data_IF_960738935147
#
_entry.id   IF_960738935147
#
_cell.length_a   1.000
_cell.length_b   1.000
_cell.length_c   1.000
_cell.angle_alpha   90.00
_cell.angle_beta   90.00
_cell.angle_gamma   90.00
#
_symmetry.space_group_name_H-M   'P 1'
#
loop_
_entity.id
_entity.type
_entity.pdbx_description
1 polymer ?
#
# COMPACT_ATOMS: atom_id res chain seq x y z
N UNK A 1 0.77 -5.65 14.68
CA UNK A 1 0.60 -5.09 13.22
C UNK A 1 -0.12 -5.99 12.58
N UNK A 2 -0.86 -5.44 11.35
CA UNK A 2 -1.86 -6.58 10.54
C UNK A 2 -0.88 -6.61 8.95
N UNK A 3 -0.24 -7.63 8.81
CA UNK A 3 0.39 -8.35 7.41
C UNK A 3 -0.65 -7.38 6.68
N UNK A 4 0.01 -6.48 5.98
CA UNK A 4 -0.29 -5.85 4.20
C UNK A 4 -0.13 -7.30 3.04
N UNK A 5 -2.03 -7.93 3.30
CA UNK A 5 -1.43 -9.24 2.43
C UNK A 5 -1.93 -8.77 1.08
N UNK A 6 -1.47 -8.50 0.10
CA UNK A 6 -1.68 -8.47 -1.09
C UNK A 6 -1.73 -9.75 -1.78
N UNK A 7 -3.37 -9.68 -1.20
CA UNK A 7 -4.01 -10.75 -1.93
C UNK A 7 -5.05 -11.17 -3.48
N UNK A 8 -4.54 -12.57 -4.09
CA UNK A 8 -5.59 -12.03 -5.40
C UNK A 8 -6.63 -13.45 -5.17
N UNK A 9 -7.63 -13.58 -5.66
CA UNK A 9 -7.88 -14.42 -5.86
C UNK A 9 -8.74 -14.48 -6.84
N UNK A 10 -8.80 -16.26 -7.24
CA UNK A 10 -9.17 -16.55 -8.81
C UNK A 10 -10.60 -17.39 -8.14
N UNK A 11 -11.82 -16.96 -9.16
CA UNK A 11 -13.11 -17.79 -9.05
C UNK A 11 -12.69 -18.83 -10.40
N UNK A 12 -13.05 -19.88 -10.27
CA UNK A 12 -13.32 -20.89 -11.44
C UNK A 12 -14.96 -21.36 -10.91
N UNK A 13 -15.60 -21.30 -12.13
CA UNK A 13 -17.14 -21.67 -12.23
C UNK A 13 -17.26 -23.07 -12.76
N UNK A 14 -18.29 -24.00 -12.25
CA UNK A 14 -18.19 -25.48 -12.85
C UNK A 14 -16.90 -25.94 -13.29
N UNK A 15 -16.00 -26.10 -12.06
CA UNK A 15 -14.96 -26.88 -12.07
C UNK A 15 -14.74 -28.33 -12.07
N UNK A 16 -16.06 -28.89 -12.41
CA UNK A 16 -16.48 -30.74 -12.80
C UNK A 16 -15.59 -30.78 -14.36
N UNK A 17 -16.60 -29.44 -15.11
CA UNK A 17 -15.94 -29.86 -16.45
C UNK A 17 -14.53 -29.32 -16.82
N UNK A 18 -14.21 -28.86 -16.51
CA UNK A 18 -12.29 -28.72 -16.00
C UNK A 18 -12.02 -29.92 -16.23
N UNK A 19 -12.29 -30.45 -14.76
CA UNK A 19 -11.71 -31.88 -14.48
C UNK A 19 -12.08 -32.69 -16.00
N UNK A 20 -13.27 -32.45 -16.63
CA UNK A 20 -13.96 -33.84 -17.36
C UNK A 20 -13.17 -32.97 -18.92
N UNK A 21 -12.80 -31.95 -19.17
CA UNK A 21 -11.66 -31.46 -20.05
C UNK A 21 -10.57 -31.77 -20.53
N UNK A 22 -9.87 -31.31 -19.10
CA UNK A 22 -8.41 -30.92 -19.29
C UNK A 22 -7.87 -32.32 -18.96
N UNK A 23 -6.60 -33.00 -19.82
CA UNK A 23 -6.26 -34.06 -19.60
C UNK A 23 -5.36 -34.29 -18.27
N UNK A 24 -5.07 -35.49 -17.43
CA UNK A 24 -4.10 -35.66 -17.31
C UNK A 24 -2.64 -35.15 -17.07
N UNK A 25 -1.57 -34.45 -16.42
CA UNK A 25 -0.74 -33.62 -16.58
C UNK A 25 -1.18 -31.97 -17.78
N UNK A 26 -2.22 -31.82 -17.67
CA UNK A 26 -2.79 -30.55 -18.08
C UNK A 26 -2.78 -29.38 -17.58
N UNK A 27 -2.60 -28.22 -17.62
CA UNK A 27 -3.14 -27.22 -17.08
C UNK A 27 -3.93 -26.25 -17.92
N UNK A 28 -4.36 -25.09 -17.08
CA UNK A 28 -5.46 -23.80 -17.51
C UNK A 28 -4.69 -22.76 -16.22
N UNK A 29 -4.45 -21.84 -17.06
CA UNK A 29 -3.95 -20.68 -16.38
C UNK A 29 -5.13 -19.22 -15.71
N UNK A 30 -4.18 -19.03 -14.85
CA UNK A 30 -5.19 -17.63 -14.25
C UNK A 30 -5.12 -16.42 -15.56
N UNK A 31 -5.90 -14.74 -15.66
CA UNK A 31 -5.42 -14.29 -16.04
C UNK A 31 -4.18 -13.45 -15.31
N UNK A 32 -3.07 -12.97 -15.94
CA UNK A 32 -2.11 -12.28 -15.37
C UNK A 32 -2.55 -11.70 -14.13
N UNK A 33 -1.41 -11.35 -13.23
CA UNK A 33 -2.26 -10.12 -12.01
C UNK A 33 -0.61 -9.67 -11.68
N UNK A 34 -0.99 -8.32 -11.73
CA UNK A 34 -0.18 -7.73 -11.19
C UNK A 34 -0.04 -7.76 -9.32
N UNK A 35 0.66 -7.65 -8.74
CA UNK A 35 0.56 -7.11 -7.31
C UNK A 35 1.22 -5.44 -7.11
N UNK A 36 0.04 -4.66 -6.38
CA UNK A 36 0.25 -3.07 -5.99
C UNK A 36 1.62 -3.57 -5.29
N UNK A 37 2.19 -1.99 -5.16
CA UNK A 37 3.86 -1.75 -4.26
C UNK A 37 2.78 -1.64 -3.12
N UNK A 38 3.99 -2.31 -2.15
CA UNK A 38 3.72 -2.00 -0.70
C UNK A 38 3.97 -0.83 -0.50
N UNK A 39 3.49 0.37 -0.37
CA UNK A 39 3.67 1.85 -0.36
C UNK A 39 5.13 2.34 0.76
N UNK A 40 6.30 1.68 1.42
CA UNK A 40 6.80 1.15 1.94
C UNK A 40 8.42 1.13 1.20
N UNK A 41 8.45 1.22 0.47
CA UNK A 41 10.08 0.56 -0.45
C UNK A 41 9.66 1.18 -1.85
N UNK A 42 10.52 2.42 -2.73
CA UNK A 42 10.53 2.78 -3.97
C UNK A 42 11.09 1.74 -4.62
N UNK A 43 12.09 0.80 -3.95
CA UNK A 43 12.68 -0.16 -4.80
C UNK A 43 12.26 -1.13 -4.97
N UNK A 44 10.83 -2.00 -4.92
CA UNK A 44 9.96 -2.67 -4.76
C UNK A 44 9.03 -2.30 -5.73
N UNK A 45 9.46 -2.72 -7.33
CA UNK A 45 8.63 -2.85 -8.33
C UNK A 45 7.39 -3.92 -8.56
N UNK A 46 6.66 -3.19 -9.40
CA UNK A 46 4.95 -4.12 -9.27
C UNK A 46 5.74 -5.77 -10.46
N UNK A 47 5.79 -6.44 -9.32
CA UNK A 47 5.77 -7.74 -9.90
C UNK A 47 4.54 -8.92 -10.69
N UNK A 48 4.69 -9.44 -11.55
CA UNK A 48 3.72 -10.22 -12.63
C UNK A 48 3.68 -11.94 -12.61
N UNK A 49 2.68 -12.31 -12.19
CA UNK A 49 2.66 -13.47 -12.09
C UNK A 49 1.03 -13.76 -12.69
N UNK A 50 1.57 -15.50 -12.66
CA UNK A 50 0.05 -16.44 -13.07
C UNK A 50 0.13 -17.35 -12.79
N UNK A 51 -1.26 -17.84 -12.03
CA UNK A 51 -1.33 -20.07 -11.83
C UNK A 51 -1.70 -20.36 -12.94
N UNK A 52 -1.27 -21.44 -12.38
CA UNK A 52 -1.99 -22.39 -13.55
C UNK A 52 -1.93 -23.88 -12.33
N UNK A 53 -3.52 -23.63 -12.41
CA UNK A 53 -4.12 -25.66 -12.00
C UNK A 53 -4.23 -26.58 -12.67
N UNK A 54 -4.21 -27.63 -12.50
CA UNK A 54 -3.96 -29.40 -13.14
C UNK A 54 -5.02 -29.60 -12.44
N UNK A 55 -6.35 -29.89 -12.94
CA UNK A 55 -7.51 -30.04 -12.14
C UNK A 55 -7.11 -31.71 -11.61
N UNK A 56 -6.37 -32.68 -13.00
CA UNK A 56 -6.42 -33.70 -12.62
C UNK A 56 -4.99 -34.04 -12.00
N UNK A 57 -4.65 -33.40 -11.92
CA UNK A 57 -2.92 -33.31 -11.33
C UNK A 57 -2.19 -33.42 -12.53
N UNK A 58 -0.70 -33.08 -12.40
CA UNK A 58 0.79 -32.79 -12.74
C UNK A 58 1.42 -34.66 -13.35
N UNK A 59 2.44 -34.79 -13.05
CA UNK A 59 3.14 -36.07 -13.61
C UNK A 59 3.25 -36.67 -11.87
N UNK A 60 2.70 -37.84 -11.96
CA UNK A 60 2.58 -38.68 -10.53
C UNK A 60 1.67 -37.85 -9.64
N UNK A 61 0.68 -36.92 -9.63
CA UNK A 61 -0.20 -36.73 -8.24
C UNK A 61 -1.39 -36.61 -9.47
N UNK A 62 -1.90 -38.14 -9.56
CA UNK A 62 -3.08 -38.46 -9.86
C UNK A 62 -3.86 -38.57 -8.73
N UNK A 63 -5.62 -37.70 -8.89
CA UNK A 63 -6.63 -37.56 -7.85
C UNK A 63 -6.12 -36.62 -6.99
N UNK A 64 -5.30 -36.08 -7.53
CA UNK A 64 -5.42 -35.02 -6.61
C UNK A 64 -5.65 -33.40 -7.82
N UNK A 65 -5.59 -32.36 -7.12
CA UNK A 65 -5.26 -31.27 -8.00
C UNK A 65 -3.96 -30.56 -7.60
N UNK A 66 -3.48 -29.97 -8.70
CA UNK A 66 -2.02 -29.65 -8.70
C UNK A 66 -2.18 -27.95 -8.42
N UNK A 67 -1.40 -27.30 -8.48
CA UNK A 67 -1.33 -25.71 -7.96
C UNK A 67 0.14 -25.40 -8.50
N UNK A 68 0.72 -24.84 -9.98
CA UNK A 68 1.81 -23.78 -9.79
C UNK A 68 1.51 -22.56 -10.19
N UNK A 69 2.58 -21.67 -9.13
CA UNK A 69 3.21 -19.99 -9.54
C UNK A 69 3.58 -20.08 -10.17
N UNK A 70 3.97 -19.00 -11.43
CA UNK A 70 4.72 -18.77 -12.08
C UNK A 70 4.93 -17.05 -12.26
N UNK A 71 6.13 -16.44 -11.59
CA UNK A 71 6.94 -15.83 -11.50
C UNK A 71 7.43 -14.94 -13.67
N UNK A 72 6.02 -14.26 -13.98
CA UNK A 72 6.74 -13.21 -15.16
C UNK A 72 7.56 -12.34 -15.36
N UNK A 73 8.94 -12.38 -15.53
CA UNK A 73 9.91 -11.43 -15.77
C UNK A 73 9.21 -10.15 -16.52
N UNK A 74 9.04 -8.99 -15.58
CA UNK A 74 9.04 -7.70 -15.72
C UNK A 74 9.86 -6.91 -17.14
N UNK A 75 9.13 -5.93 -17.51
CA UNK A 75 10.21 -4.96 -18.37
C UNK A 75 11.31 -4.26 -17.41
N UNK A 76 10.70 -4.21 -16.25
CA UNK A 76 11.73 -3.82 -15.16
C UNK A 76 12.79 -4.57 -15.02
N UNK A 77 12.56 -5.72 -14.42
CA UNK A 77 13.82 -6.80 -14.40
C UNK A 77 14.29 -7.24 -15.47
N UNK A 78 13.69 -7.21 -16.17
CA UNK A 78 14.83 -7.15 -18.18
C UNK A 78 16.17 -6.00 -18.08
N UNK A 79 15.81 -4.61 -18.05
CA UNK A 79 16.15 -3.49 -17.76
C UNK A 79 17.23 -3.03 -17.07
N UNK A 80 17.14 -3.89 -15.93
CA UNK A 80 17.98 -3.87 -14.68
C UNK A 80 18.69 -5.57 -14.27
N UNK A 81 19.09 -6.26 -15.49
CA UNK A 81 19.49 -7.24 -15.04
C UNK A 81 18.98 -8.51 -13.59
N UNK A 82 17.73 -8.22 -13.41
CA UNK A 82 17.40 -9.11 -12.54
C UNK A 82 17.52 -10.50 -13.44
N UNK A 83 17.99 -11.47 -12.27
CA UNK A 83 17.31 -12.87 -12.82
C UNK A 83 17.18 -13.93 -11.84
N UNK A 84 16.39 -13.36 -11.02
CA UNK A 84 15.84 -14.16 -9.74
C UNK A 84 14.72 -13.10 -8.95
N UNK A 85 13.68 -13.92 -8.63
CA UNK A 85 12.55 -13.02 -7.59
C UNK A 85 12.70 -14.00 -6.45
N UNK A 86 13.04 -13.61 -5.30
CA UNK A 86 12.65 -14.29 -3.93
C UNK A 86 10.97 -13.87 -3.90
N UNK A 87 10.70 -14.70 -3.19
CA UNK A 87 9.33 -14.19 -2.78
C UNK A 87 8.32 -15.51 -1.73
N UNK A 88 7.98 -14.82 0.03
CA UNK A 88 7.17 -15.53 0.51
C UNK A 88 5.23 -15.06 -0.20
N UNK A 89 4.82 -16.49 0.22
CA UNK A 89 3.57 -16.29 -0.09
C UNK A 89 2.37 -17.31 0.34
N UNK A 90 1.32 -16.97 0.90
CA UNK A 90 0.20 -18.57 1.47
C UNK A 90 -0.45 -19.13 0.06
N UNK A 91 -1.07 -20.11 -0.07
CA UNK A 91 -1.90 -20.33 -0.88
C UNK A 91 -2.92 -21.17 -0.54
N UNK A 92 -4.31 -20.91 -0.85
CA UNK A 92 -5.76 -21.66 -0.46
C UNK A 92 -6.29 -21.64 -1.45
N UNK A 93 -7.18 -22.73 -1.43
CA UNK A 93 -8.64 -23.13 -2.33
C UNK A 93 -9.67 -23.14 -1.30
N UNK A 94 -10.59 -22.81 -1.80
CA UNK A 94 -12.07 -23.24 -1.05
C UNK A 94 -13.15 -23.17 -2.47
N UNK A 95 -14.54 -23.19 -1.84
CA UNK A 95 -15.81 -23.53 -2.40
C UNK A 95 -16.56 -22.17 -1.74
N UNK A 96 -17.01 -21.79 -3.42
CA UNK A 96 -18.35 -20.97 -3.13
C UNK A 96 -19.51 -21.68 -3.58
N UNK A 97 -20.21 -20.88 -2.66
CA UNK A 97 -21.32 -21.40 -2.36
C UNK A 97 -22.66 -20.45 -2.53
N UNK A 98 -23.39 -20.71 -3.69
CA UNK A 98 -24.42 -19.90 -4.53
C UNK A 98 -25.64 -20.12 -3.67
N UNK A 99 -26.36 -19.33 -2.86
CA UNK A 99 -28.10 -19.70 -2.60
C UNK A 99 -28.57 -18.20 -3.23
N UNK A 100 -30.00 -18.57 -3.16
CA UNK A 100 -30.74 -17.36 -3.35
C UNK A 100 -31.12 -16.39 -3.05
N UNK A 101 -30.35 -16.22 -2.06
CA UNK A 101 -29.92 -14.74 -0.98
C UNK A 101 -28.52 -14.31 -0.49
N UNK A 102 -27.68 -15.45 -0.76
CA UNK A 102 -26.22 -14.89 -1.12
C UNK A 102 -25.57 -15.95 -1.23
N UNK A 103 -23.90 -14.98 -1.39
CA UNK A 103 -22.91 -15.79 -2.28
C UNK A 103 -21.76 -16.17 -0.96
N UNK A 104 -21.72 -17.15 -0.66
CA UNK A 104 -20.36 -17.56 0.28
C UNK A 104 -19.02 -17.72 -0.28
N UNK A 105 -18.40 -17.73 0.52
CA UNK A 105 -16.94 -18.56 0.16
C UNK A 105 -16.30 -19.36 1.49
N UNK A 106 -16.22 -20.70 1.07
CA UNK A 106 -15.22 -21.46 2.25
C UNK A 106 -14.17 -21.81 1.86
N UNK A 107 -12.86 -21.75 2.94
CA UNK A 107 -11.73 -22.27 2.68
C UNK A 107 -11.60 -23.73 2.98
N UNK A 108 -10.66 -24.78 1.58
CA UNK A 108 -10.98 -25.88 2.24
C UNK A 108 -9.30 -26.40 2.76
N UNK A 109 -8.42 -25.80 2.05
CA UNK A 109 -7.13 -26.41 2.40
C UNK A 109 -6.38 -25.33 1.96
N UNK A 110 -5.21 -24.71 2.94
CA UNK A 110 -4.39 -23.59 3.12
C UNK A 110 -3.44 -24.47 3.25
N UNK A 111 -2.32 -23.67 2.39
CA UNK A 111 -0.91 -23.88 3.25
C UNK A 111 -0.07 -22.29 2.97
N UNK A 112 0.58 -21.98 4.08
CA UNK A 112 1.28 -21.07 4.94
C UNK A 112 2.77 -21.11 4.85
N UNK A 113 3.23 -19.36 3.91
CA UNK A 113 4.91 -19.66 4.53
C UNK A 113 5.39 -20.47 3.63
N UNK A 114 5.41 -19.98 2.30
CA UNK A 114 6.24 -20.78 1.06
C UNK A 114 6.80 -19.59 0.63
N UNK A 115 8.27 -19.86 0.95
CA UNK A 115 9.27 -18.97 0.53
C UNK A 115 10.13 -19.82 -0.58
N UNK A 116 9.88 -18.66 -1.04
CA UNK A 116 10.96 -19.60 -3.16
C UNK A 116 11.61 -18.43 -3.94
N UNK A 117 12.47 -19.20 -4.49
CA UNK A 117 13.70 -18.34 -5.56
C UNK A 117 12.94 -18.68 -6.54
N UNK A 118 12.49 -17.47 -7.37
CA UNK A 118 11.86 -18.09 -8.67
C UNK A 118 13.49 -17.82 -9.70
N UNK A 119 13.62 -18.73 -10.53
CA UNK A 119 14.96 -18.29 -11.63
C UNK A 119 14.16 -17.57 -12.84
N UNK A 120 14.76 -16.66 -13.43
CA UNK A 120 14.41 -16.67 -14.91
C UNK A 120 15.22 -16.56 -15.67
N UNK A 121 16.81 -17.52 -15.38
CA UNK A 121 17.32 -18.12 -16.77
C UNK A 121 16.83 -19.44 -16.75
N UNK A 122 16.34 -20.12 -16.44
CA UNK A 122 15.30 -21.31 -16.54
C UNK A 122 14.01 -21.12 -16.47
N UNK A 123 13.32 -20.33 -17.71
CA UNK A 123 12.17 -20.35 -17.49
C UNK A 123 11.16 -21.48 -18.33
N UNK A 124 9.75 -22.05 -17.71
CA UNK A 124 9.22 -21.00 -16.86
C UNK A 124 9.93 -20.84 -15.76
N UNK A 125 9.85 -19.81 -14.91
CA UNK A 125 10.04 -19.06 -13.27
C UNK A 125 9.45 -20.31 -12.35
N UNK A 126 8.95 -21.15 -12.16
CA UNK A 126 8.10 -21.64 -10.81
C UNK A 126 8.07 -22.17 -9.87
N UNK A 127 7.20 -22.34 -9.40
CA UNK A 127 7.32 -23.16 -8.21
C UNK A 127 5.58 -23.83 -8.05
N UNK A 128 5.57 -25.06 -7.63
CA UNK A 128 4.42 -25.62 -7.60
C UNK A 128 4.21 -26.33 -6.60
N UNK A 129 2.80 -27.06 -6.43
CA UNK A 129 2.55 -28.29 -5.32
C UNK A 129 1.78 -28.99 -5.83
N UNK A 130 2.47 -30.13 -6.15
CA UNK A 130 1.97 -31.44 -7.27
C UNK A 130 0.27 -32.18 -6.63
N UNK A 131 0.86 -32.36 -5.21
CA UNK A 131 -0.48 -32.90 -4.26
C UNK A 131 -0.78 -31.82 -3.39
N UNK A 132 -1.49 -30.59 -3.95
CA UNK A 132 -2.30 -29.79 -3.08
C UNK A 132 -3.33 -30.07 -2.51
N UNK A 133 -4.17 -30.71 -2.97
CA UNK A 133 -5.75 -31.44 -2.81
C UNK A 133 -6.17 -32.84 -3.42
N UNK A 134 -6.50 -33.36 -2.61
CA UNK A 134 -7.48 -34.37 -3.28
C UNK A 134 -8.57 -34.12 -4.15
N UNK A 135 -8.95 -34.39 -5.17
CA UNK A 135 -10.01 -34.10 -5.65
C UNK A 135 -11.00 -34.62 -5.16
N UNK A 136 -11.38 -35.25 -4.39
CA UNK A 136 -12.85 -35.64 -3.92
C UNK A 136 -13.07 -34.86 -2.45
N UNK A 137 -11.80 -34.16 -1.87
CA UNK A 137 -12.34 -33.29 -1.29
C UNK A 137 -13.29 -31.68 -1.72
N UNK A 138 -12.91 -32.00 -3.18
CA UNK A 138 -13.59 -30.64 -3.97
C UNK A 138 -15.05 -31.87 -4.66
N UNK A 139 -14.71 -32.61 -5.15
CA UNK A 139 -15.92 -33.34 -5.88
C UNK A 139 -16.19 -34.63 -4.86
N UNK A 140 -17.08 -34.62 -4.07
CA UNK A 140 -16.96 -35.88 -3.13
C UNK A 140 -18.14 -37.27 -4.38
N UNK A 141 -17.19 -38.19 -3.81
CA UNK A 141 -17.91 -39.44 -4.61
C UNK A 141 -17.25 -39.57 -5.98
N UNK A 142 -17.03 -39.07 -6.50
CA UNK A 142 -16.11 -38.33 -8.26
C UNK A 142 -17.50 -38.34 -8.59
N UNK A 143 -18.24 -37.18 -8.40
CA UNK A 143 -19.65 -37.03 -8.72
C UNK A 143 -19.43 -35.38 -9.26
N UNK A 144 -18.89 -35.76 -10.81
CA UNK A 144 -18.63 -34.66 -11.91
C UNK A 144 -19.77 -34.04 -12.50
N UNK A 145 -21.03 -34.34 -11.75
CA UNK A 145 -22.52 -33.86 -12.47
C UNK A 145 -22.96 -33.00 -11.82
N UNK A 146 -22.12 -32.86 -10.52
CA UNK A 146 -22.89 -31.65 -9.77
C UNK A 146 -21.90 -30.28 -10.21
N UNK A 147 -22.70 -29.30 -10.10
CA UNK A 147 -21.80 -27.60 -10.49
C UNK A 147 -21.45 -27.76 -9.42
N UNK A 148 -19.78 -27.32 -9.20
CA UNK A 148 -18.99 -26.62 -8.15
C UNK A 148 -18.12 -25.63 -8.70
N UNK A 149 -18.40 -24.53 -7.96
CA UNK A 149 -17.09 -23.41 -8.00
C UNK A 149 -16.52 -23.69 -6.90
N UNK A 150 -15.32 -23.02 -7.40
CA UNK A 150 -14.20 -22.81 -6.79
C UNK A 150 -13.41 -21.65 -6.73
N UNK A 151 -12.45 -21.59 -5.75
CA UNK A 151 -11.62 -20.22 -5.62
C UNK A 151 -10.09 -20.65 -5.41
N UNK A 152 -9.34 -20.03 -5.78
CA UNK A 152 -7.90 -19.71 -5.62
C UNK A 152 -7.24 -18.87 -4.79
N UNK A 153 -6.74 -18.68 -3.59
CA UNK A 153 -6.33 -17.71 -3.28
C UNK A 153 -5.00 -17.44 -3.09
N UNK A 154 -4.42 -16.48 -3.48
CA UNK A 154 -2.72 -16.24 -3.10
C UNK A 154 -2.02 -14.57 -2.55
N UNK A 155 -2.16 -15.34 -1.75
CA UNK A 155 -1.42 -13.54 -0.85
C UNK A 155 -0.02 -13.76 -0.88
N UNK A 156 0.88 -12.62 -1.01
CA UNK A 156 1.90 -12.59 -0.95
C UNK A 156 2.27 -11.67 0.69
N UNK A 157 3.41 -12.18 0.91
CA UNK A 157 3.67 -11.65 2.23
C UNK A 157 5.31 -10.86 1.77
N UNK A 158 5.35 -9.50 1.98
CA UNK A 158 6.79 -8.81 1.55
C UNK A 158 8.08 -9.34 2.98
N UNK A 159 9.17 -9.15 2.53
CA UNK A 159 10.20 -9.95 2.58
C UNK A 159 10.44 -9.13 4.16
N UNK A 160 9.73 -9.16 5.39
CA UNK A 160 10.70 -8.44 6.15
C UNK A 160 12.49 -7.88 6.84
N UNK A 161 12.96 -9.00 6.20
CA UNK A 161 14.04 -9.06 6.46
C UNK A 161 15.06 -7.23 5.97
N UNK A 162 13.97 -6.43 5.41
CA UNK A 162 14.58 -5.40 5.37
C UNK A 162 14.05 -4.44 6.92
N UNK A 163 12.58 -4.89 7.46
CA UNK A 163 11.67 -4.24 7.79
C UNK A 163 12.76 -4.72 9.66
N UNK A 164 13.07 -5.49 10.00
CA UNK A 164 13.84 -5.61 10.84
C UNK A 164 14.97 -5.60 11.26
N UNK A 165 15.73 -5.41 10.28
CA UNK A 165 17.05 -4.33 10.39
C UNK A 165 16.60 -2.78 10.65
N UNK A 166 15.70 -2.39 9.75
CA UNK A 166 15.59 -0.71 10.27
C UNK A 166 15.21 -0.76 11.94
N UNK A 167 14.36 -1.45 12.22
CA UNK A 167 13.28 -1.84 13.21
C UNK A 167 14.29 -1.59 14.48
N UNK A 168 15.75 -2.53 14.42
CA UNK A 168 16.66 -2.56 15.47
C UNK A 168 17.61 -1.08 15.06
N UNK A 169 17.92 -0.69 13.98
CA UNK A 169 18.70 0.74 13.82
C UNK A 169 17.70 1.82 14.14
N UNK A 170 16.27 1.64 14.56
CA UNK A 170 15.37 2.71 14.25
C UNK A 170 15.30 2.96 16.00
N UNK A 171 15.07 1.73 16.69
CA UNK A 171 15.28 1.54 18.25
C UNK A 171 16.09 2.42 18.86
N UNK A 172 17.46 2.24 18.48
CA UNK A 172 19.02 2.87 18.81
C UNK A 172 18.94 4.11 18.13
N UNK A 173 18.52 4.50 17.22
CA UNK A 173 18.70 6.58 16.79
C UNK A 173 17.39 6.92 17.29
N UNK A 174 16.52 6.40 17.45
CA UNK A 174 15.58 7.68 18.26
C UNK A 174 15.72 8.11 19.40
N UNK A 175 16.42 7.48 20.15
CA UNK A 175 17.02 8.55 21.46
C UNK A 175 17.98 9.11 21.19
N UNK A 176 18.74 9.55 19.75
CA UNK A 176 19.31 10.36 18.99
C UNK A 176 18.73 11.98 18.55
N UNK A 177 17.98 11.49 18.34
CA UNK A 177 16.68 12.01 17.61
C UNK A 177 16.48 13.84 18.50
N UNK A 178 16.89 15.29 18.45
CA UNK A 178 17.36 16.31 18.97
C UNK A 178 18.35 16.32 20.49
N UNK A 179 19.07 15.00 20.36
CA UNK A 179 20.18 14.82 21.63
C UNK A 179 21.19 15.66 21.10
N UNK A 180 21.36 16.46 21.99
CA UNK A 180 22.76 17.31 21.62
C UNK A 180 23.80 16.57 21.70
N UNK A 181 24.00 15.37 22.04
CA UNK A 181 25.58 14.51 21.88
C UNK A 181 25.77 14.00 20.89
N UNK A 182 27.19 14.72 20.24
CA UNK A 182 27.67 14.00 18.75
C UNK A 182 26.56 14.61 18.00
N UNK A 183 26.01 15.64 17.86
CA UNK A 183 24.90 16.74 17.04
C UNK A 183 25.92 17.64 16.36
N UNK A 184 26.63 17.26 15.06
CA UNK A 184 26.97 18.05 14.15
C UNK A 184 26.80 19.15 13.12
N UNK A 185 25.11 19.16 13.20
CA UNK A 185 24.50 20.08 12.26
C UNK A 185 23.24 20.74 13.52
N UNK A 186 23.23 22.34 13.05
CA UNK A 186 21.83 22.54 13.58
C UNK A 186 21.17 23.41 12.60
N UNK A 187 19.80 22.99 12.38
CA UNK A 187 18.79 23.95 11.44
C UNK A 187 17.82 24.85 12.51
N UNK A 188 18.11 26.14 11.49
CA UNK A 188 17.79 27.32 12.38
C UNK A 188 16.02 27.39 11.15
N UNK A 189 15.30 28.15 11.65
CA UNK A 189 13.94 28.03 11.34
C UNK A 189 13.95 29.94 11.56
N UNK A 190 14.64 30.55 12.08
CA UNK A 190 14.51 32.10 12.06
C UNK A 190 13.35 32.27 13.72
N UNK A 191 13.10 31.28 14.05
CA UNK A 191 12.37 31.41 15.75
C UNK A 191 12.34 30.64 16.58
N UNK A 192 11.51 29.90 17.62
CA UNK A 192 12.29 29.58 19.08
C UNK A 192 12.94 28.58 19.54
N UNK A 193 12.79 27.35 18.47
CA UNK A 193 14.04 26.30 18.73
C UNK A 193 14.57 25.69 17.56
N UNK A 194 16.02 25.58 17.41
CA UNK A 194 16.34 25.00 16.18
C UNK A 194 16.48 23.45 16.15
N UNK A 195 16.73 23.27 15.17
CA UNK A 195 16.66 21.22 15.38
C UNK A 195 18.01 20.79 15.03
N UNK A 196 18.38 19.91 15.80
CA UNK A 196 20.05 19.64 15.75
C UNK A 196 19.73 17.79 15.78
N UNK A 197 20.73 17.74 14.95
CA UNK A 197 20.89 16.37 14.40
C UNK A 197 22.57 15.91 13.97
N UNK A 198 22.48 14.63 13.63
CA UNK A 198 23.88 14.35 13.10
C UNK A 198 23.56 14.25 11.49
N UNK A 199 24.64 14.35 10.90
CA UNK A 199 24.91 13.98 9.33
C UNK A 199 24.79 12.84 9.02
N UNK A 200 25.69 12.42 9.39
CA UNK A 200 25.99 10.40 9.51
C UNK A 200 24.58 9.87 9.28
N UNK A 201 23.44 9.92 10.10
CA UNK A 201 22.28 9.66 10.11
C UNK A 201 21.43 10.00 8.83
N UNK A 202 21.09 11.30 9.03
CA UNK A 202 20.49 12.19 7.78
C UNK A 202 21.10 11.64 6.61
N UNK A 203 22.58 11.61 5.98
CA UNK A 203 23.48 10.97 4.97
C UNK A 203 23.27 9.97 4.38
N UNK A 204 22.54 8.87 5.79
CA UNK A 204 22.34 7.50 5.18
C UNK A 204 21.05 7.04 4.79
N UNK A 205 20.20 7.83 5.31
CA UNK A 205 18.79 7.51 5.28
C UNK A 205 18.43 8.84 3.84
N UNK A 206 19.04 9.55 3.37
CA UNK A 206 18.72 10.54 2.09
C UNK A 206 19.77 11.02 1.70
N UNK A 207 19.43 11.11 0.19
CA UNK A 207 20.94 11.38 -0.82
C UNK A 207 20.22 12.65 -0.95
N UNK A 208 19.38 13.42 -0.67
CA UNK A 208 19.13 15.10 -0.61
C UNK A 208 19.95 15.67 0.33
N UNK A 209 20.09 14.83 1.73
CA UNK A 209 21.19 15.15 2.76
C UNK A 209 22.30 15.32 2.78
N UNK A 210 22.62 13.75 1.96
CA UNK A 210 24.13 13.52 1.44
C UNK A 210 24.66 14.80 0.66
N UNK A 211 23.77 14.84 -0.72
CA UNK A 211 24.01 15.90 -1.64
C UNK A 211 24.52 17.13 -0.68
N UNK A 212 23.35 17.80 -0.37
CA UNK A 212 24.16 19.10 0.70
C UNK A 212 24.93 18.98 1.56
N UNK A 213 25.06 18.03 2.63
CA UNK A 213 26.22 18.11 3.05
C UNK A 213 27.62 18.02 2.15
N UNK A 214 27.85 17.50 0.75
CA UNK A 214 28.80 17.18 0.42
C UNK A 214 28.79 18.38 -0.75
N UNK A 215 27.69 19.38 -1.11
CA UNK A 215 27.79 20.67 -1.71
C UNK A 215 27.68 21.82 -0.88
N UNK A 216 26.08 22.54 -0.97
CA UNK A 216 25.94 23.72 -0.23
C UNK A 216 25.55 24.04 1.13
N UNK A 217 26.03 22.88 2.08
CA UNK A 217 26.09 22.80 3.38
C UNK A 217 27.34 21.78 3.70
N UNK A 218 28.44 21.80 3.07
CA UNK A 218 29.87 21.47 3.21
C UNK A 218 30.27 22.53 4.18
N UNK A 219 30.82 22.06 5.72
CA UNK A 219 31.76 22.94 6.28
C UNK A 219 30.62 23.60 7.34
N UNK A 220 29.18 24.07 7.74
CA UNK A 220 28.35 24.71 8.04
C UNK A 220 27.84 23.76 9.10
N UNK A 221 28.11 24.38 10.22
CA UNK A 221 27.92 23.59 12.58
C UNK A 221 25.95 24.42 11.75
N UNK A 222 25.64 25.44 11.11
CA UNK A 222 24.17 25.77 11.52
C UNK A 222 23.43 26.04 9.54
N UNK A 223 22.79 25.70 9.87
CA UNK A 223 22.20 25.97 8.31
C UNK A 223 20.45 26.52 8.71
N UNK A 224 20.12 28.05 8.01
CA UNK A 224 19.15 28.55 7.97
C UNK A 224 18.35 27.77 6.44
N UNK A 225 16.97 27.16 7.12
CA UNK A 225 15.71 26.47 6.51
C UNK A 225 15.01 27.47 6.20
N UNK A 226 14.67 27.99 4.85
CA UNK A 226 13.52 28.65 4.35
C UNK A 226 12.21 28.05 3.46
N UNK A 227 11.29 28.64 3.62
CA UNK A 227 10.27 27.99 2.98
C UNK A 227 9.54 26.41 3.24
N UNK A 228 9.81 26.04 4.73
CA UNK A 228 9.08 25.04 5.31
C UNK A 228 8.65 25.98 6.97
N UNK A 229 8.24 24.70 7.88
CA UNK A 229 7.93 25.18 8.57
C UNK A 229 8.58 23.69 9.97
N UNK A 230 9.15 24.78 10.89
CA UNK A 230 9.96 23.45 11.92
C UNK A 230 9.03 22.98 11.99
N UNK A 231 7.71 22.48 12.30
CA UNK A 231 7.01 21.44 12.82
C UNK A 231 7.04 20.76 11.92
N UNK A 232 6.49 20.81 10.37
CA UNK A 232 6.80 19.95 9.34
C UNK A 232 8.56 19.08 9.01
N UNK A 233 9.77 19.86 8.78
CA UNK A 233 10.72 19.63 8.98
C UNK A 233 11.28 18.85 10.19
N UNK A 234 11.10 19.49 11.26
CA UNK A 234 11.47 18.07 12.33
C UNK A 234 10.31 16.97 11.89
N UNK A 235 9.20 16.80 11.75
CA UNK A 235 8.64 15.43 11.67
C UNK A 235 9.38 14.84 10.28
N UNK A 236 9.85 15.23 9.39
CA UNK A 236 10.87 15.07 8.11
C UNK A 236 12.11 14.01 9.51
N UNK A 237 12.89 14.84 10.07
CA UNK A 237 13.99 14.34 10.83
C UNK A 237 13.63 13.20 11.59
N UNK A 238 12.45 13.31 12.30
CA UNK A 238 11.62 12.52 13.68
C UNK A 238 11.47 11.39 12.47
N UNK A 239 10.78 10.86 11.04
CA UNK A 239 10.72 9.71 10.58
C UNK A 239 12.63 9.16 10.20
N UNK A 240 13.62 10.18 9.88
CA UNK A 240 14.77 9.63 9.61
C UNK A 240 15.24 8.89 10.68
N UNK A 241 15.48 9.12 11.54
CA UNK A 241 15.78 8.46 13.26
C UNK A 241 14.85 7.74 13.55
N UNK A 242 13.78 7.40 12.76
CA UNK A 242 13.11 6.45 13.79
C UNK A 242 12.34 5.13 12.76
N UNK A 243 11.65 6.08 11.47
CA UNK A 243 10.85 5.44 11.03
C UNK A 243 9.78 5.17 11.24
N UNK A 244 9.09 6.18 11.85
CA UNK A 244 8.14 6.32 12.57
C UNK A 244 7.37 7.67 11.77
N UNK A 245 6.11 7.70 11.83
CA UNK A 245 5.24 9.19 11.50
C UNK A 245 5.33 9.89 12.97
N UNK A 246 6.30 11.00 13.14
CA UNK A 246 5.85 12.24 13.86
C UNK A 246 4.02 12.58 14.18
N UNK A 247 3.32 12.42 15.27
CA UNK A 247 1.98 12.35 15.69
C UNK A 247 1.37 11.51 15.26
N UNK A 248 1.45 10.09 14.70
CA UNK A 248 0.54 9.37 14.64
C UNK A 248 -0.31 9.12 15.46
N UNK A 249 -1.94 8.34 15.30
CA UNK A 249 -2.53 8.30 16.39
C UNK A 249 -3.11 9.68 16.87
N UNK A 250 -2.75 10.77 16.55
CA UNK A 250 -2.89 11.94 17.04
C UNK A 250 -4.41 12.80 16.23
N UNK A 251 -5.42 12.53 16.78
CA UNK A 251 -6.99 13.06 15.96
C UNK A 251 -7.19 14.36 16.76
N UNK A 252 -7.44 14.84 15.78
CA UNK A 252 -8.57 16.13 15.89
C UNK A 252 -7.89 17.35 16.28
N UNK A 253 -6.43 17.24 15.70
CA UNK A 253 -5.51 18.41 16.02
C UNK A 253 -5.99 18.89 14.16
N UNK A 254 -6.28 20.49 14.07
CA UNK A 254 -6.43 21.28 12.82
C UNK A 254 -5.38 21.88 12.51
N UNK A 255 -4.68 21.60 13.13
CA UNK A 255 -2.75 21.77 12.55
C UNK A 255 -2.31 20.68 12.26
N UNK A 256 -2.89 19.55 11.76
CA UNK A 256 -1.91 18.22 11.70
C UNK A 256 -2.01 17.94 10.08
N UNK A 257 -3.06 18.76 9.43
CA UNK A 257 -2.99 18.36 8.03
C UNK A 257 -2.25 19.47 7.63
N UNK A 258 -1.67 20.36 7.76
CA UNK A 258 -1.03 21.24 7.22
C UNK A 258 0.22 20.67 7.56
N UNK A 259 0.57 20.62 8.86
CA UNK A 259 1.77 19.50 8.90
C UNK A 259 1.85 18.42 8.61
N UNK A 260 0.91 18.01 8.01
CA UNK A 260 1.31 16.54 7.21
C UNK A 260 1.36 16.88 5.76
N UNK A 261 0.69 17.69 5.31
CA UNK A 261 1.23 18.32 3.33
C UNK A 261 2.78 19.04 3.61
N UNK A 262 2.72 19.80 4.35
CA UNK A 262 3.75 20.29 4.13
C UNK A 262 5.05 19.11 4.37
N UNK A 263 5.00 17.94 5.64
CA UNK A 263 6.22 17.13 5.66
C UNK A 263 6.29 16.27 4.54
N UNK A 264 4.85 16.13 3.54
CA UNK A 264 4.55 14.79 2.32
C UNK A 264 5.52 15.59 1.43
N UNK A 265 5.36 17.27 1.39
CA UNK A 265 5.90 17.77 0.26
C UNK A 265 7.77 17.59 0.50
N UNK A 266 7.80 17.59 1.70
CA UNK A 266 9.49 17.73 2.06
C UNK A 266 9.42 16.09 1.70
N UNK A 267 8.97 15.21 2.44
CA UNK A 267 9.33 14.22 1.81
C UNK A 267 9.32 13.83 0.30
N UNK A 268 8.60 14.07 -0.56
CA UNK A 268 8.66 13.89 -1.83
C UNK A 268 9.94 14.71 -2.54
N UNK A 269 10.29 15.51 -1.82
CA UNK A 269 11.70 16.73 -2.41
C UNK A 269 12.76 15.64 -2.14
N UNK A 270 13.22 14.95 -0.71
CA UNK A 270 13.88 14.28 0.03
C UNK A 270 14.10 12.92 -0.31
N UNK A 271 13.37 12.04 -1.35
CA UNK A 271 13.26 11.23 -1.68
C UNK A 271 12.94 10.50 -0.56
N UNK A 272 11.64 10.47 0.38
CA UNK A 272 11.65 10.09 1.55
C UNK A 272 9.72 9.17 1.04
N UNK A 273 10.22 8.55 0.32
CA UNK A 273 8.45 7.77 -0.16
C UNK A 273 8.00 6.95 1.24
N UNK A 274 8.38 6.54 2.00
CA UNK A 274 7.73 5.43 2.47
C UNK A 274 7.10 6.59 3.89
N UNK A 275 8.01 7.61 4.12
CA UNK A 275 6.97 8.53 4.96
C UNK A 275 5.91 9.48 4.23
N UNK A 276 6.12 9.81 2.82
CA UNK A 276 4.71 10.26 1.65
C UNK A 276 3.25 9.07 1.97
N UNK A 277 3.86 8.22 2.09
CA UNK A 277 3.41 6.98 1.81
C UNK A 277 2.10 6.64 3.58
N UNK A 278 3.12 6.96 4.45
CA UNK A 278 2.56 6.64 5.55
C UNK A 278 1.68 8.08 5.95
N UNK A 279 1.87 8.91 5.39
CA UNK A 279 1.20 10.13 5.64
C UNK A 279 -0.61 10.54 4.62
N UNK A 280 -0.01 9.37 3.24
CA UNK A 280 -1.29 9.29 2.63
C UNK A 280 -2.56 8.12 3.42
N UNK A 281 -1.68 6.93 4.10
CA UNK A 281 -2.48 6.45 4.76
C UNK A 281 -3.26 7.02 6.00
N UNK A 282 -2.74 7.97 6.87
CA UNK A 282 -3.06 8.67 7.87
C UNK A 282 -3.75 9.45 7.83
N UNK A 283 -3.80 10.88 6.59
CA UNK A 283 -4.53 11.79 6.55
C UNK A 283 -5.62 11.53 6.52
N UNK A 284 -6.32 10.37 5.43
CA UNK A 284 -8.45 9.98 5.68
C UNK A 284 -8.69 9.32 6.84
N UNK A 285 -7.91 9.01 7.98
CA UNK A 285 -7.82 8.93 9.14
C UNK A 285 -8.28 9.58 9.92
N UNK A 286 -7.68 10.62 9.99
CA UNK A 286 -7.76 11.73 10.92
C UNK A 286 -9.30 12.84 10.55
N UNK A 287 -9.59 12.52 9.26
CA UNK A 287 -10.45 13.37 8.80
C UNK A 287 -12.28 13.55 8.84
N UNK A 288 -12.91 14.46 9.72
CA UNK A 288 -13.87 14.25 10.85
C UNK A 288 -14.79 15.72 10.26
N UNK A 289 -15.81 16.10 11.55
CA UNK A 289 -16.58 16.85 11.07
C UNK A 289 -16.15 18.25 10.99
N UNK A 290 -15.11 18.25 12.10
CA UNK A 290 -14.03 20.13 12.29
C UNK A 290 -13.53 20.23 11.10
N UNK A 291 -12.63 19.50 10.22
CA UNK A 291 -11.75 19.61 9.44
C UNK A 291 -11.89 19.39 8.12
N UNK A 292 -13.21 18.46 7.52
CA UNK A 292 -13.51 18.44 6.40
C UNK A 292 -12.98 19.17 5.45
N UNK A 293 -13.21 20.73 5.61
CA UNK A 293 -13.29 21.65 4.62
C UNK A 293 -11.75 22.09 4.31
N UNK A 294 -10.70 21.68 5.34
CA UNK A 294 -9.28 22.24 5.22
C UNK A 294 -8.27 20.78 4.25
N UNK A 295 -8.97 19.34 4.82
CA UNK A 295 -9.03 18.49 3.58
C UNK A 295 -9.58 18.58 2.16
N UNK A 296 -10.39 18.54 2.55
CA UNK A 296 -10.70 19.54 0.42
C UNK A 296 -10.18 20.43 -0.30
N UNK A 297 -9.65 21.36 0.80
CA UNK A 297 -9.06 22.79 0.34
C UNK A 297 -7.32 22.31 0.20
N UNK A 298 -7.33 21.52 0.49
CA UNK A 298 -5.87 20.78 0.72
C UNK A 298 -5.65 20.20 -0.74
N UNK A 299 -6.50 18.79 -0.47
CA UNK A 299 -6.71 18.05 -2.00
C UNK A 299 -6.74 18.44 -2.84
N UNK A 300 -7.38 19.74 -3.02
CA UNK A 300 -7.62 20.20 -4.43
C UNK A 300 -6.19 21.68 -4.46
N UNK A 301 -5.59 22.07 -3.64
CA UNK A 301 -4.53 22.80 -3.72
C UNK A 301 -3.59 22.05 -4.60
N UNK A 302 -3.48 20.47 -4.15
CA UNK A 302 -2.07 19.82 -4.68
C UNK A 302 -2.57 19.06 -5.66
N UNK A 303 -4.08 18.74 -6.11
CA UNK A 303 -4.51 18.06 -7.50
C UNK A 303 -4.36 16.34 -6.91
N UNK A 304 -4.36 16.29 -5.13
CA UNK A 304 -4.64 14.50 -4.89
C UNK A 304 -5.93 14.40 -4.83
N UNK A 305 -5.87 13.80 -6.30
CA UNK A 305 -7.17 12.98 -6.69
C UNK A 305 -8.06 12.18 -5.41
N UNK A 306 -7.08 11.09 -4.67
CA UNK A 306 -7.53 9.94 -3.75
C UNK A 306 -7.80 10.71 -2.64
N UNK A 307 -7.25 11.91 -2.01
CA UNK A 307 -7.64 12.81 -0.98
C UNK A 307 -8.88 13.71 -1.36
N UNK A 308 -9.26 13.90 -2.23
CA UNK A 308 -10.54 15.28 -2.77
C UNK A 308 -11.34 13.56 -2.67
N UNK A 309 -11.42 12.38 -3.72
CA UNK A 309 -12.28 11.76 -3.69
C UNK A 309 -12.92 10.77 -2.02
N UNK A 310 -12.03 11.02 -1.32
CA UNK A 310 -12.27 10.25 -0.02
C UNK A 310 -13.40 11.28 0.50
N UNK A 311 -12.42 12.80 0.40
CA UNK A 311 -13.43 13.82 1.46
C UNK A 311 -15.09 14.15 0.90
N UNK A 312 -14.97 14.17 -0.29
CA UNK A 312 -15.94 14.39 -1.10
C UNK A 312 -17.06 13.32 -0.75
N UNK A 313 -16.48 12.30 -0.88
CA UNK A 313 -17.15 11.04 -0.26
C UNK A 313 -17.99 11.23 0.84
N UNK A 314 -16.99 11.45 1.47
CA UNK A 314 -17.37 11.79 3.96
C UNK A 314 -18.35 12.98 3.34
N UNK A 315 -18.15 14.18 3.12
CA UNK A 315 -19.02 15.23 3.09
C UNK A 315 -20.52 14.94 2.08
N UNK A 316 -20.43 14.36 1.15
CA UNK A 316 -21.59 13.75 0.46
C UNK A 316 -22.57 12.92 1.45
N UNK A 317 -22.19 11.82 2.03
CA UNK A 317 -22.52 11.24 2.75
C UNK A 317 -23.27 12.04 3.94
N UNK A 318 -22.61 13.15 4.48
CA UNK A 318 -23.00 13.92 5.56
C UNK A 318 -23.81 15.17 5.56
N UNK A 319 -24.42 15.42 4.18
CA UNK A 319 -24.66 16.74 3.71
C UNK A 319 -25.26 17.42 4.46
N UNK A 320 -26.73 17.20 4.97
CA UNK A 320 -27.46 17.87 6.00
C UNK A 320 -26.99 18.28 6.90
N UNK A 321 -26.00 18.21 7.36
CA UNK A 321 -24.99 18.50 8.77
C UNK A 321 -24.36 19.44 8.30
N UNK A 322 -23.73 19.31 7.23
CA UNK A 322 -22.34 19.87 6.91
C UNK A 322 -22.62 21.37 5.93
N UNK A 323 -23.49 21.32 5.49
CA UNK A 323 -24.21 22.90 4.55
C UNK A 323 -24.59 23.47 5.43
N UNK A 324 -25.24 23.30 6.47
CA UNK A 324 -24.81 24.44 6.92
C UNK A 324 -24.01 24.83 8.79
N UNK A 325 -22.73 24.25 8.20
CA UNK A 325 -21.45 23.82 9.51
C UNK A 325 -21.08 24.91 9.57
N UNK A 326 -19.82 24.79 10.34
CA UNK A 326 -18.84 25.35 10.29
C UNK A 326 -18.04 25.60 9.10
N UNK A 327 -17.51 24.34 9.25
CA UNK A 327 -16.86 24.08 7.69
C UNK A 327 -17.39 24.51 6.92
N UNK A 328 -18.15 24.80 5.67
CA UNK A 328 -19.30 25.09 5.06
C UNK A 328 -18.69 26.77 5.07
N UNK A 329 -19.04 27.41 5.98
CA UNK A 329 -18.77 28.80 5.91
C UNK A 329 -17.23 28.99 6.09
N UNK A 330 -16.30 28.69 6.54
CA UNK A 330 -14.95 28.50 6.38
C UNK A 330 -14.68 28.33 4.76
N UNK A 331 -14.93 27.50 4.39
CA UNK A 331 -15.22 27.09 2.60
C UNK A 331 -14.89 28.51 1.71
N UNK A 332 -17.03 28.75 2.11
CA UNK A 332 -17.10 29.84 1.44
C UNK A 332 -16.48 31.23 1.41
N UNK A 333 -15.93 31.45 2.86
CA UNK A 333 -15.16 32.38 3.07
C UNK A 333 -13.74 32.48 1.82
N UNK A 334 -13.20 31.24 1.96
CA UNK A 334 -11.70 31.18 1.69
C UNK A 334 -11.92 31.06 -0.04
N UNK A 335 -13.20 30.90 -0.54
CA UNK A 335 -13.50 30.20 -2.34
C UNK A 335 -13.88 31.54 -2.65
N UNK A 336 -13.74 32.76 -2.26
CA UNK A 336 -13.83 33.85 -2.87
C UNK A 336 -12.94 34.09 -4.22
N UNK A 337 -11.85 33.71 -3.87
CA UNK A 337 -10.37 33.10 -4.88
C UNK A 337 -10.78 31.45 -5.31
N UNK A 338 -11.00 30.78 -4.98
CA UNK A 338 -11.23 29.48 -5.22
C UNK A 338 -12.65 28.32 -5.75
N UNK A 339 -13.61 29.26 -6.38
CA UNK A 339 -15.31 28.78 -6.69
C UNK A 339 -15.09 27.85 -7.41
N UNK A 340 -14.44 27.17 -8.11
CA UNK A 340 -13.90 25.57 -8.58
C UNK A 340 -14.37 24.68 -7.35
N UNK A 341 -13.77 24.70 -6.80
CA UNK A 341 -13.74 23.61 -5.48
C UNK A 341 -14.88 24.04 -4.83
N UNK A 342 -16.33 24.70 -4.72
CA UNK A 342 -17.64 24.61 -4.38
C UNK A 342 -18.45 23.69 -5.66
N UNK A 343 -17.80 24.07 -6.66
CA UNK A 343 -18.84 23.53 -7.66
C UNK A 343 -18.40 21.84 -7.90
N UNK A 344 -17.14 21.56 -7.70
CA UNK A 344 -17.16 20.57 -7.65
C UNK A 344 -17.71 19.81 -6.74
N UNK A 345 -17.44 20.54 -5.21
CA UNK A 345 -18.50 19.70 -4.22
C UNK A 345 -20.12 19.76 -4.61
N UNK A 346 -20.56 20.87 -4.99
CA UNK A 346 -22.08 20.52 -5.53
C UNK A 346 -22.48 19.98 -6.64
N UNK A 347 -21.37 19.71 -7.19
CA UNK A 347 -21.69 18.62 -8.98
C UNK A 347 -22.00 16.91 -8.10
N UNK A 348 -20.67 16.91 -7.17
CA UNK A 348 -20.93 15.14 -6.46
C UNK A 348 -21.68 15.08 -5.74
N UNK A 349 -22.54 16.63 -4.82
CA UNK A 349 -23.57 15.98 -3.96
C UNK A 349 -24.68 16.04 -4.31
N UNK A 350 -25.22 16.68 -5.49
CA UNK A 350 -26.34 16.62 -6.39
C UNK A 350 -26.32 15.32 -7.18
N UNK A 351 -25.31 14.94 -7.84
CA UNK A 351 -25.81 13.48 -8.53
C UNK A 351 -25.59 12.44 -7.52
N UNK A 352 -24.71 12.21 -6.23
CA UNK A 352 -25.50 11.40 -5.58
C UNK A 352 -26.54 11.41 -4.86
N UNK A 353 -27.46 12.72 -4.52
CA UNK A 353 -28.83 12.67 -4.01
C UNK A 353 -29.87 11.89 -5.09
N UNK A 354 -29.29 12.88 -6.61
CA UNK A 354 -30.36 12.14 -7.76
C UNK A 354 -29.90 10.61 -8.08
N UNK A 355 -28.76 9.80 -7.54
CA UNK A 355 -28.78 8.61 -7.12
C UNK A 355 -29.37 8.09 -5.89
N UNK A 356 -29.69 8.49 -5.31
CA UNK A 356 -30.60 7.95 -3.98
C UNK A 356 -32.30 8.24 -3.89
N UNK A 357 -32.48 8.78 -5.32
CA UNK A 357 -34.06 8.81 -5.37
C UNK A 357 -34.40 7.46 -6.11
N UNK A 358 -33.87 6.81 -6.51
CA UNK A 358 -33.92 5.55 -7.69
C UNK A 358 -33.02 4.57 -6.36
#
# INVERSE_FOLDING_TARGET
MGEIANTFIWEIGSFQDYVRKISHGDAFSSPKFWIPQNCHDDNIKPTLWQLHLYPNGDLGARNYISISLEAIKTPFERSNNINEREQRHKLGIGKTFVNRASRSKTLIKKVTDIKHNYNFNNPPATWSLDQFISLNEILPDSNRSRSTDIFIQITFIDSDESIERNEILYEKTEKAFEDDDLADIEFNFGCDKPVKAHRVILAMESKYFKEKFQGEWKGKKVVRIENTTCMAFRAVIYFIYTGKMMYEGCNGCCRLINIHNETRKLAEMMGLTKLKCLIAKEMPRSLNKGNWDKFLLVGWKTNDKFLKDIVLEYVAKNWEEFKKGKGMKRLLLVANDEMEVIEELFAIVNKKKQMAMW
#
